data_IF_207516917960
#
_entry.id   IF_207516917960
#
_cell.length_a   1.000
_cell.length_b   1.000
_cell.length_c   1.000
_cell.angle_alpha   90.00
_cell.angle_beta   90.00
_cell.angle_gamma   90.00
#
_symmetry.space_group_name_H-M   'P 1'
#
loop_
_entity.id
_entity.type
_entity.pdbx_description
1 polymer ?
#
# COMPACT_ATOMS: atom_id res chain seq x y z
N UNK A 1 -5.89 -0.01 23.91
CA UNK A 1 -5.70 -0.03 22.52
C UNK A 1 -4.53 -0.31 21.79
N UNK A 2 -3.46 -0.87 21.14
CA UNK A 2 -2.39 -0.13 21.43
C UNK A 2 -1.98 0.40 19.94
N UNK A 3 -1.60 1.79 19.88
CA UNK A 3 -1.59 2.77 18.68
C UNK A 3 -0.44 2.34 18.18
N UNK A 4 0.54 1.66 18.52
CA UNK A 4 1.82 1.71 18.06
C UNK A 4 2.19 0.92 16.85
N UNK A 5 1.31 0.01 16.57
CA UNK A 5 1.05 -1.00 15.92
C UNK A 5 0.56 -0.39 13.59
N UNK A 6 1.32 -0.70 13.13
CA UNK A 6 1.06 -0.18 11.91
C UNK A 6 1.87 -0.70 10.76
N UNK A 7 1.31 -0.17 9.45
CA UNK A 7 2.52 -0.10 8.15
C UNK A 7 3.52 1.02 8.46
N UNK A 8 4.39 0.46 8.10
CA UNK A 8 5.79 1.72 7.76
C UNK A 8 6.19 1.52 6.24
N UNK A 9 6.08 2.64 5.50
CA UNK A 9 6.32 2.67 3.80
C UNK A 9 7.12 3.65 3.76
N UNK A 10 8.44 3.26 3.70
CA UNK A 10 9.33 3.86 3.25
C UNK A 10 9.76 3.89 1.47
N UNK A 11 10.30 4.88 1.20
CA UNK A 11 10.47 5.26 -0.38
C UNK A 11 12.01 6.13 -0.38
N UNK A 12 12.46 5.44 -1.55
CA UNK A 12 13.50 6.54 -1.86
C UNK A 12 13.95 6.09 -3.04
N UNK A 13 13.85 7.70 -3.53
CA UNK A 13 14.00 8.27 -4.52
C UNK A 13 15.65 9.39 -4.70
N UNK A 14 15.26 9.29 -5.88
CA UNK A 14 16.71 10.65 -6.38
C UNK A 14 16.44 12.00 -5.65
N UNK A 15 15.07 12.12 -5.30
CA UNK A 15 15.03 13.80 -4.42
C UNK A 15 15.03 13.36 -3.04
N UNK A 16 14.73 12.15 -2.10
CA UNK A 16 15.09 12.13 -1.41
C UNK A 16 14.19 10.86 -0.28
N UNK A 17 14.08 10.52 0.83
CA UNK A 17 13.28 9.36 1.26
C UNK A 17 12.40 10.27 1.84
N UNK A 18 11.19 9.18 1.41
CA UNK A 18 9.88 9.09 1.94
C UNK A 18 8.96 8.37 2.91
N UNK A 19 8.71 8.83 4.34
CA UNK A 19 8.12 7.92 5.01
C UNK A 19 6.69 8.20 5.73
N UNK A 20 6.15 7.15 5.75
CA UNK A 20 4.51 6.88 5.48
C UNK A 20 4.59 6.25 6.77
N UNK A 21 3.38 6.25 7.82
CA UNK A 21 3.02 5.57 8.93
C UNK A 21 1.66 5.63 8.47
N UNK A 22 0.72 4.38 8.55
CA UNK A 22 0.13 3.93 8.52
C UNK A 22 -0.57 3.38 9.65
N UNK A 23 -1.04 3.40 10.95
CA UNK A 23 -1.96 2.92 11.98
C UNK A 23 -3.06 2.07 11.44
N UNK A 24 -2.62 0.26 12.15
CA UNK A 24 -3.46 -0.56 11.71
C UNK A 24 -4.46 -0.23 12.11
N UNK A 25 -5.76 0.05 13.01
CA UNK A 25 -7.10 0.45 13.00
C UNK A 25 -7.53 1.14 12.03
N UNK A 26 -6.56 2.14 11.33
CA UNK A 26 -7.03 2.87 9.99
C UNK A 26 -7.27 1.77 8.79
N UNK A 27 -6.38 0.67 8.45
CA UNK A 27 -6.87 -0.12 7.73
C UNK A 27 -7.58 -0.79 7.27
N UNK A 28 -8.43 -0.98 6.06
CA UNK A 28 -10.00 -1.46 6.02
C UNK A 28 -9.72 -2.55 4.78
N UNK A 29 -8.63 -2.52 4.15
CA UNK A 29 -8.35 -3.42 3.12
C UNK A 29 -7.08 -2.90 2.36
N UNK A 30 -6.15 -3.92 2.06
CA UNK A 30 -5.13 -4.34 0.67
C UNK A 30 -5.79 -5.08 -0.35
N UNK A 31 -5.11 -4.50 -1.65
CA UNK A 31 -5.20 -5.04 -2.78
C UNK A 31 -4.83 -4.65 -3.91
N UNK A 32 -4.78 -5.22 -4.60
CA UNK A 32 -4.14 -4.97 -5.99
C UNK A 32 -4.77 -4.41 -6.53
N UNK A 33 -5.07 -2.66 -7.19
CA UNK A 33 -5.72 -2.17 -7.82
C UNK A 33 -4.91 -2.64 -9.65
N UNK A 34 -5.65 -2.34 -10.39
CA UNK A 34 -5.87 -2.11 -12.25
C UNK A 34 -6.24 -0.66 -12.52
N UNK A 35 -5.00 -0.23 -12.84
CA UNK A 35 -5.15 1.35 -13.47
C UNK A 35 -4.87 1.48 -15.01
N UNK A 36 -6.00 1.81 -15.52
CA UNK A 36 -5.38 2.53 -16.71
C UNK A 36 -4.87 3.75 -17.00
N UNK A 37 -4.03 3.87 -17.70
CA UNK A 37 -2.95 5.17 -17.80
C UNK A 37 -2.37 4.98 -19.46
N UNK A 38 -3.03 5.94 -19.98
CA UNK A 38 -2.05 6.32 -21.21
C UNK A 38 -2.17 4.68 -22.66
N UNK A 39 -3.25 4.05 -22.09
CA UNK A 39 -3.55 2.81 -23.50
C UNK A 39 -2.95 1.64 -23.03
N UNK A 40 -2.11 1.71 -21.98
CA UNK A 40 -1.25 0.60 -20.55
C UNK A 40 -2.48 0.77 -19.60
N UNK A 41 -2.14 -0.85 -19.07
CA UNK A 41 -2.82 -1.46 -17.58
C UNK A 41 -1.76 -1.06 -17.22
N UNK A 42 -1.85 -1.36 -15.47
CA UNK A 42 -0.27 -0.67 -14.64
C UNK A 42 -1.46 -1.66 -13.41
N UNK A 43 -0.68 -2.08 -12.25
CA UNK A 43 -0.77 -2.97 -11.31
C UNK A 43 -0.40 -1.95 -9.92
N UNK A 44 -1.30 -1.55 -9.33
CA UNK A 44 -0.46 -0.83 -7.96
C UNK A 44 -1.43 -1.86 -6.64
N UNK A 45 -0.20 -2.17 -5.48
CA UNK A 45 -0.52 -2.27 -4.28
C UNK A 45 -1.27 -1.47 -3.80
N UNK A 46 -2.27 -1.44 -3.64
CA UNK A 46 -3.19 -0.14 -2.44
C UNK A 46 -3.76 -0.65 -1.44
N UNK A 47 -3.17 0.24 -0.21
CA UNK A 47 -4.23 0.11 0.76
C UNK A 47 -5.01 1.25 1.38
N UNK A 48 -6.67 0.71 1.51
CA UNK A 48 -7.72 1.53 1.74
C UNK A 48 -7.75 1.99 3.29
N UNK A 49 -7.46 2.98 3.44
CA UNK A 49 -7.76 3.66 4.69
C UNK A 49 -9.51 4.49 5.25
N UNK A 50 -9.42 4.14 6.61
CA UNK A 50 -10.64 5.19 6.69
C UNK A 50 -9.87 6.02 8.14
N UNK A 51 -9.99 7.14 8.08
CA UNK A 51 -9.33 7.92 8.98
C UNK A 51 -10.43 9.32 9.00
N UNK A 52 -11.19 9.46 10.41
CA UNK A 52 -12.19 10.49 10.85
C UNK A 52 -13.09 10.60 9.95
N UNK A 53 -13.71 9.06 9.28
CA UNK A 53 -14.98 9.02 8.49
C UNK A 53 -14.41 9.04 6.97
N UNK A 54 -13.55 9.71 7.06
CA UNK A 54 -12.81 9.51 5.36
C UNK A 54 -12.22 8.54 4.85
N UNK A 55 -12.53 7.73 3.46
CA UNK A 55 -11.96 6.51 2.81
C UNK A 55 -10.58 7.76 1.96
N UNK A 56 -9.51 6.90 1.83
CA UNK A 56 -8.48 7.33 1.82
C UNK A 56 -7.53 6.10 0.73
N UNK A 57 -7.11 5.81 -0.54
CA UNK A 57 -6.34 4.88 -1.23
C UNK A 57 -5.02 5.35 -1.35
N UNK A 58 -4.40 4.43 -0.91
CA UNK A 58 -2.51 5.11 -0.81
C UNK A 58 -2.22 4.05 -1.64
N UNK A 59 -1.74 4.09 -2.52
CA UNK A 59 -0.67 3.28 -3.36
C UNK A 59 0.48 3.42 -2.61
N UNK A 60 1.00 1.94 -2.68
CA UNK A 60 2.85 1.70 -2.77
C UNK A 60 3.30 1.62 -3.47
N UNK A 61 4.84 1.68 -3.69
CA UNK A 61 5.87 1.35 -4.82
C UNK A 61 5.04 1.82 -6.03
N UNK A 62 4.95 3.62 -6.09
CA UNK A 62 4.80 4.71 -6.99
C UNK A 62 6.30 4.21 -7.60
N UNK A 63 6.84 4.58 -7.19
CA UNK A 63 8.14 4.96 -8.59
C UNK A 63 8.95 3.43 -8.46
N UNK A 64 8.65 1.83 -7.86
CA UNK A 64 9.16 1.03 -8.37
C UNK A 64 8.35 0.24 -9.38
N UNK A 65 6.96 0.72 -9.59
CA UNK A 65 5.73 -0.30 -10.16
C UNK A 65 6.11 -1.54 -10.49
N UNK A 66 6.69 -2.33 -9.57
CA UNK A 66 6.75 -3.91 -9.65
C UNK A 66 6.02 -4.47 -10.61
N UNK A 67 6.20 -5.45 -11.12
CA UNK A 67 5.03 -6.34 -11.96
C UNK A 67 4.25 -7.34 -10.99
N UNK A 68 2.71 -7.90 -11.81
CA UNK A 68 1.96 -8.17 -11.42
C UNK A 68 2.41 -9.26 -10.15
N UNK A 69 3.22 -10.67 -10.54
CA UNK A 69 3.61 -11.63 -10.01
C UNK A 69 4.19 -11.03 -8.46
N UNK A 70 4.74 -10.14 -7.70
CA UNK A 70 5.77 -9.57 -7.36
C UNK A 70 4.52 -9.17 -6.09
N UNK A 71 3.73 -8.10 -6.46
CA UNK A 71 2.72 -7.24 -5.87
C UNK A 71 1.68 -8.80 -5.35
N UNK A 72 1.47 -9.58 -5.68
CA UNK A 72 0.29 -10.48 -5.43
C UNK A 72 1.53 -11.38 -4.23
N UNK A 73 2.72 -11.55 -4.11
CA UNK A 73 3.35 -12.10 -3.33
C UNK A 73 3.65 -11.34 -2.18
N UNK A 74 3.68 -10.25 -2.47
CA UNK A 74 3.68 -8.84 -1.46
C UNK A 74 2.18 -8.96 -0.64
N UNK A 75 1.22 -8.95 -1.45
CA UNK A 75 -0.41 -9.15 -0.91
C UNK A 75 -0.56 -9.63 -0.25
N UNK A 76 -0.29 -11.17 -0.36
CA UNK A 76 -0.66 -12.36 0.26
C UNK A 76 0.27 -12.51 1.06
N UNK A 77 1.55 -11.98 1.18
CA UNK A 77 2.01 -11.76 2.86
C UNK A 77 1.55 -10.51 3.95
N UNK A 78 1.38 -9.86 3.31
CA UNK A 78 0.29 -8.54 3.98
C UNK A 78 -0.92 -8.76 4.97
N UNK A 79 -1.43 -9.47 4.38
CA UNK A 79 -2.38 -10.19 4.14
C UNK A 79 -2.87 -11.85 5.47
N UNK A 80 -1.65 -12.24 5.47
CA UNK A 80 -1.34 -13.46 6.19
C UNK A 80 -0.53 -12.63 7.78
N UNK A 81 -0.69 -12.13 8.64
CA UNK A 81 -0.65 -11.95 9.66
C UNK A 81 -0.28 -13.04 9.97
N UNK A 82 0.89 -14.23 10.28
CA UNK A 82 1.36 -15.07 11.09
C UNK A 82 0.53 -15.56 12.11
N UNK A 83 -0.70 -16.55 11.81
CA UNK A 83 -1.22 -17.08 12.97
C UNK A 83 0.32 -17.63 14.10
#
# INVERSE_FOLDING_TARGET
MVHSLGYQVTSKSLVGQTDLFIPWNQVQSIFINEVIVRHKVIHLLTILTKEKGKEKLIPLFLDLQPRLKHLEIICKHLKSPSS
#
